data_IF_863703620728
#
_entry.id   IF_863703620728
#
_cell.length_a   1.000
_cell.length_b   1.000
_cell.length_c   1.000
_cell.angle_alpha   90.00
_cell.angle_beta   90.00
_cell.angle_gamma   90.00
#
_symmetry.space_group_name_H-M   'P 1'
#
loop_
_entity.id
_entity.type
_entity.pdbx_description
1 polymer ?
#
# COMPACT_ATOMS: atom_id res chain seq x y z
N UNK A 1 7.56 -6.90 -18.42
CA UNK A 1 6.79 -7.86 -16.35
C UNK A 1 5.53 -8.37 -16.80
N UNK A 2 5.38 -9.72 -16.51
CA UNK A 2 4.43 -10.46 -16.99
C UNK A 2 2.97 -9.26 -16.41
N UNK A 3 1.95 -9.18 -17.35
CA UNK A 3 1.04 -8.32 -16.97
C UNK A 3 0.26 -9.29 -15.91
N UNK A 4 -0.06 -8.40 -14.70
CA UNK A 4 -0.71 -8.97 -13.96
C UNK A 4 -2.25 -9.08 -14.15
N UNK A 5 -3.08 -10.06 -14.24
CA UNK A 5 -4.75 -9.91 -13.83
C UNK A 5 -4.90 -8.70 -13.04
N UNK A 6 -6.07 -8.58 -13.72
CA UNK A 6 -7.13 -6.97 -12.86
C UNK A 6 -7.35 -7.79 -11.23
N UNK A 7 -7.64 -9.19 -11.08
CA UNK A 7 -7.74 -9.83 -9.80
C UNK A 7 -6.31 -10.00 -8.93
N UNK A 8 -5.54 -10.74 -9.52
CA UNK A 8 -4.16 -9.73 -9.01
C UNK A 8 -4.07 -8.81 -8.30
N UNK A 9 -4.42 -7.80 -9.01
CA UNK A 9 -3.98 -6.35 -8.47
C UNK A 9 -4.90 -6.07 -7.55
N UNK A 10 -6.45 -6.33 -7.88
CA UNK A 10 -7.10 -5.93 -6.59
C UNK A 10 -6.58 -6.66 -5.55
N UNK A 11 -6.66 -7.70 -5.53
CA UNK A 11 -6.22 -8.38 -4.20
C UNK A 11 -4.92 -7.84 -3.65
N UNK A 12 -4.32 -7.65 -4.12
CA UNK A 12 -3.40 -6.71 -3.88
C UNK A 12 -3.23 -5.63 -3.04
N UNK A 13 -4.01 -4.64 -4.35
CA UNK A 13 -4.43 -3.40 -3.66
C UNK A 13 -5.21 -3.78 -2.51
N UNK A 14 -5.79 -4.99 -2.16
CA UNK A 14 -6.45 -4.99 -0.97
C UNK A 14 -5.75 -5.31 0.68
N UNK A 15 -4.53 -6.53 0.19
CA UNK A 15 -3.72 -6.69 0.86
C UNK A 15 -3.07 -5.26 1.63
N UNK A 16 -2.47 -4.87 0.83
CA UNK A 16 -1.90 -3.41 1.30
C UNK A 16 -2.03 -2.20 1.52
N UNK A 17 -3.59 -2.00 1.39
CA UNK A 17 -4.33 -1.82 2.36
C UNK A 17 -4.27 -2.04 3.43
N UNK A 18 -4.63 -2.92 3.63
CA UNK A 18 -4.85 -3.78 4.64
C UNK A 18 -3.67 -3.35 5.87
N UNK A 19 -2.71 -3.47 5.18
CA UNK A 19 -1.14 -3.28 6.12
C UNK A 19 -0.96 -1.85 6.22
N UNK A 20 -1.53 -1.18 5.20
CA UNK A 20 -1.11 0.75 5.35
C UNK A 20 -2.08 1.02 6.72
N UNK A 21 -3.40 0.59 6.35
CA UNK A 21 -4.24 0.55 8.48
C UNK A 21 -3.62 0.54 9.29
N UNK A 22 -3.17 -0.93 9.66
CA UNK A 22 -1.79 -1.04 10.77
C UNK A 22 -1.10 -0.58 11.19
N UNK A 23 -0.52 -0.23 9.48
CA UNK A 23 0.94 0.81 10.06
C UNK A 23 0.65 2.64 10.91
N UNK A 24 -0.79 2.82 9.81
CA UNK A 24 -1.56 4.00 10.09
C UNK A 24 -1.77 4.06 11.69
N UNK A 25 -2.72 2.99 12.30
CA UNK A 25 -2.96 2.41 13.41
C UNK A 25 -1.47 2.51 14.45
N UNK A 26 -0.48 1.99 14.36
CA UNK A 26 0.44 1.77 14.98
C UNK A 26 1.41 3.09 15.06
N UNK A 27 1.31 4.50 14.32
CA UNK A 27 1.48 5.64 14.36
C UNK A 27 1.17 6.32 15.10
N UNK A 28 -0.31 6.66 15.04
CA UNK A 28 -1.45 7.18 15.77
C UNK A 28 -1.46 6.19 17.46
N UNK A 29 -0.96 4.86 17.87
CA UNK A 29 -1.13 4.98 18.99
C UNK A 29 0.28 5.10 19.84
N UNK A 30 1.38 6.11 18.95
CA UNK A 30 2.17 6.45 19.87
C UNK A 30 3.30 5.86 20.83
N UNK A 31 2.97 4.50 20.65
CA UNK A 31 3.93 3.23 21.15
C UNK A 31 5.15 3.38 20.72
N UNK A 32 5.60 3.40 19.20
CA UNK A 32 6.61 3.39 18.37
C UNK A 32 7.71 4.14 19.59
N UNK A 33 9.04 3.36 19.34
CA UNK A 33 9.99 3.60 19.92
C UNK A 33 10.85 5.36 18.03
N UNK A 34 11.73 5.56 18.62
CA UNK A 34 11.85 6.75 17.20
C UNK A 34 12.98 6.03 16.09
N UNK A 35 13.73 4.79 16.07
CA UNK A 35 13.67 4.04 15.36
C UNK A 35 12.58 2.99 14.25
N UNK A 36 11.58 2.77 15.12
CA UNK A 36 10.51 2.26 14.36
C UNK A 36 9.64 3.14 13.73
N UNK A 37 9.14 4.22 14.63
CA UNK A 37 8.35 5.59 13.75
C UNK A 37 9.11 5.44 12.62
N UNK A 38 9.91 5.97 12.37
CA UNK A 38 10.76 6.70 11.28
C UNK A 38 10.85 5.55 10.23
N UNK A 39 10.99 4.04 11.03
CA UNK A 39 10.42 2.41 9.79
C UNK A 39 9.13 3.05 9.43
N UNK A 40 8.16 3.28 10.50
CA UNK A 40 6.86 3.01 9.84
C UNK A 40 6.42 3.86 8.85
N UNK A 41 7.09 5.16 9.04
CA UNK A 41 6.69 6.31 8.37
C UNK A 41 7.06 6.32 7.01
N UNK A 42 8.38 5.69 6.84
CA UNK A 42 8.51 4.84 5.25
C UNK A 42 7.63 3.61 4.88
N UNK A 43 7.26 3.05 5.80
CA UNK A 43 6.24 1.94 5.56
C UNK A 43 5.22 2.89 4.82
N UNK A 44 4.68 3.47 5.68
CA UNK A 44 3.29 4.29 5.23
C UNK A 44 3.43 5.17 4.01
N UNK A 45 4.87 5.84 4.00
CA UNK A 45 4.99 6.34 2.44
C UNK A 45 5.20 5.37 1.36
N UNK A 46 6.08 4.37 1.71
CA UNK A 46 6.10 3.38 0.15
C UNK A 46 4.75 2.81 -0.33
N UNK A 47 3.78 2.52 0.73
CA UNK A 47 2.28 1.41 0.71
C UNK A 47 1.59 2.87 -0.10
N UNK A 48 1.32 3.82 0.59
CA UNK A 48 1.08 4.82 -0.45
C UNK A 48 1.23 5.01 -1.74
N UNK A 49 3.00 4.90 -1.85
CA UNK A 49 2.91 4.88 -3.64
C UNK A 49 2.57 3.90 -4.45
N UNK A 50 2.82 2.45 -3.58
CA UNK A 50 2.11 1.20 -4.49
C UNK A 50 0.70 1.71 -4.56
N UNK A 51 -0.35 1.56 -3.82
CA UNK A 51 -1.86 2.01 -3.98
C UNK A 51 -1.89 2.45 -5.07
N UNK A 52 -1.29 3.89 -5.43
CA UNK A 52 -1.61 4.89 -5.83
C UNK A 52 -1.14 3.89 -7.67
N UNK A 53 0.13 2.96 -7.59
CA UNK A 53 0.69 2.67 -8.90
C UNK A 53 -0.16 1.31 -9.30
N UNK A 54 -1.14 0.54 -8.23
CA UNK A 54 -1.81 0.00 -8.50
C UNK A 54 -2.88 -0.02 -8.88
N UNK A 55 -3.44 1.47 -8.58
CA UNK A 55 -4.68 2.37 -9.11
C UNK A 55 -4.69 2.27 -10.13
N UNK A 56 -3.22 3.27 -10.82
CA UNK A 56 -3.48 3.51 -12.15
C UNK A 56 -3.12 2.54 -13.20
N UNK A 57 -2.72 1.03 -12.96
CA UNK A 57 -2.93 0.58 -14.16
C UNK A 57 -4.14 -0.85 -13.93
N UNK A 58 -4.94 -0.37 -13.29
CA UNK A 58 -6.61 -0.90 -12.74
C UNK A 58 -6.93 0.12 -13.73
N UNK A 59 -6.96 1.12 -13.64
CA UNK A 59 -7.36 2.21 -14.60
C UNK A 59 -7.01 2.11 -15.67
N UNK A 60 -5.60 2.05 -16.22
CA UNK A 60 -5.39 1.39 -17.69
C UNK A 60 -5.75 0.07 -18.10
N UNK A 61 -6.06 -1.02 -17.76
CA UNK A 61 -6.79 -1.85 -17.55
C UNK A 61 -8.83 -2.04 -18.02
N UNK A 62 -8.72 -0.62 -18.30
CA UNK A 62 -10.50 -0.01 -19.22
C UNK A 62 -10.22 0.31 -20.16
N UNK A 63 -9.62 0.06 -21.16
CA UNK A 63 -9.20 0.85 -22.30
C UNK A 63 -9.35 -0.26 -23.02
N UNK A 64 -10.46 -1.69 -23.06
CA UNK A 64 -10.23 -2.69 -23.94
C UNK A 64 -11.99 -3.00 -24.17
#
# INVERSE_FOLDING_TARGET
>A
MSEFTRKELEEAMTALASTLHKCEKMQESGRLQFSQKTLNDRRVKALRIALTLIGRELESCCDD
#
